data_IF_995846971620
#
_entry.id   IF_995846971620
#
_cell.length_a   1.000
_cell.length_b   1.000
_cell.length_c   1.000
_cell.angle_alpha   90.00
_cell.angle_beta   90.00
_cell.angle_gamma   90.00
#
_symmetry.space_group_name_H-M   'P 1'
#
loop_
_entity.id
_entity.type
_entity.pdbx_description
1 polymer ?
#
# COMPACT_ATOMS: atom_id res chain seq x y z
N UNK A 1 15.34 -3.82 -32.35
CA UNK A 1 14.45 -2.31 -31.91
C UNK A 1 13.70 -2.40 -31.14
N UNK A 2 13.78 -3.11 -30.05
CA UNK A 2 12.74 -3.94 -28.55
C UNK A 2 12.65 -3.30 -27.76
N UNK A 3 13.60 -2.70 -27.12
CA UNK A 3 13.73 -1.92 -25.83
C UNK A 3 13.19 -0.42 -25.73
N UNK A 4 12.53 -0.26 -26.46
CA UNK A 4 12.34 1.24 -26.69
C UNK A 4 10.80 0.98 -26.18
N UNK A 5 9.85 -0.02 -26.55
CA UNK A 5 8.86 -0.12 -25.93
C UNK A 5 8.55 -0.42 -24.58
N UNK A 6 9.27 -1.07 -23.83
CA UNK A 6 9.35 -1.50 -22.52
C UNK A 6 9.65 0.11 -21.18
N UNK A 7 10.79 0.32 -21.54
CA UNK A 7 10.69 1.65 -20.92
C UNK A 7 9.62 2.56 -20.90
N UNK A 8 8.48 2.92 -21.97
CA UNK A 8 7.35 3.41 -22.49
C UNK A 8 6.38 2.84 -21.36
N UNK A 9 6.78 1.83 -21.60
CA UNK A 9 5.33 0.91 -21.03
C UNK A 9 5.20 1.03 -19.47
N UNK A 10 6.41 1.04 -18.67
CA UNK A 10 6.47 1.16 -17.08
C UNK A 10 6.17 2.77 -17.26
N UNK A 11 6.51 3.83 -17.71
CA UNK A 11 6.46 4.73 -17.78
C UNK A 11 5.11 5.29 -17.75
N UNK A 12 4.05 4.49 -18.77
CA UNK A 12 2.68 4.88 -19.03
C UNK A 12 1.97 4.19 -17.80
N UNK A 13 2.27 3.04 -17.26
CA UNK A 13 1.62 2.20 -16.12
C UNK A 13 1.82 3.14 -14.71
N UNK A 14 2.93 3.85 -14.85
CA UNK A 14 3.17 4.20 -13.54
C UNK A 14 2.13 5.71 -13.51
N UNK A 15 2.35 6.56 -14.76
CA UNK A 15 1.80 7.21 -14.99
C UNK A 15 0.46 7.39 -14.99
N UNK A 16 -0.52 6.12 -15.67
CA UNK A 16 -1.61 5.78 -14.86
C UNK A 16 -2.24 5.63 -13.25
N UNK A 17 -1.29 5.24 -12.58
CA UNK A 17 -1.14 4.93 -11.47
C UNK A 17 -1.22 6.63 -10.59
N UNK A 18 -0.17 7.07 -11.00
CA UNK A 18 -0.26 8.53 -10.20
C UNK A 18 -1.67 9.39 -10.41
N UNK A 19 -2.08 9.32 -11.84
CA UNK A 19 -3.46 9.65 -11.88
C UNK A 19 -4.68 9.09 -11.30
N UNK A 20 -4.80 7.95 -10.96
CA UNK A 20 -5.68 7.05 -10.32
C UNK A 20 -5.96 7.59 -8.92
N UNK A 21 -4.03 7.64 -8.71
CA UNK A 21 -4.13 7.89 -6.98
C UNK A 21 -4.39 9.08 -6.33
N UNK A 22 -4.29 10.20 -7.40
CA UNK A 22 -4.33 11.52 -7.65
C UNK A 22 -5.95 11.96 -7.43
N UNK A 23 -6.90 11.03 -8.07
CA UNK A 23 -8.19 11.11 -8.24
C UNK A 23 -8.41 10.45 -6.94
N UNK A 24 -8.26 9.62 -6.09
CA UNK A 24 -8.89 9.36 -5.19
C UNK A 24 -8.61 10.13 -3.68
N UNK A 25 -7.32 10.41 -3.86
CA UNK A 25 -6.92 11.80 -3.00
C UNK A 25 -7.72 13.25 -3.03
N UNK A 26 -8.14 13.47 -4.20
CA UNK A 26 -9.09 14.60 -4.31
C UNK A 26 -10.32 14.15 -3.43
N UNK A 27 -10.74 12.86 -3.86
CA UNK A 27 -11.90 12.89 -3.27
C UNK A 27 -12.05 12.48 -1.85
N UNK A 28 -11.03 11.83 -1.22
CA UNK A 28 -10.82 11.45 0.11
C UNK A 28 -10.69 13.59 1.07
N UNK A 29 -9.84 13.95 0.34
CA UNK A 29 -10.17 15.29 0.90
C UNK A 29 -10.99 16.35 0.83
N UNK A 30 -12.54 15.70 -0.06
CA UNK A 30 -13.62 16.43 0.12
C UNK A 30 -14.07 16.97 1.24
N UNK A 31 -14.57 18.12 2.37
CA UNK A 31 -15.23 18.14 3.21
C UNK A 31 -16.58 17.36 2.77
N UNK A 32 -17.09 16.77 4.05
CA UNK A 32 -18.59 15.56 4.53
C UNK A 32 -19.65 16.85 4.03
N UNK A 33 -19.07 18.36 4.14
CA UNK A 33 -20.51 18.55 3.52
C UNK A 33 -21.13 18.85 2.61
N UNK A 34 -20.24 18.85 1.82
CA UNK A 34 -20.23 19.03 0.24
C UNK A 34 -20.90 17.68 -0.75
N UNK A 35 -20.73 16.58 0.30
CA UNK A 35 -20.53 14.81 -0.20
C UNK A 35 -21.98 14.84 -0.28
N UNK A 36 -22.81 15.57 0.83
CA UNK A 36 -24.27 15.12 0.80
C UNK A 36 -25.24 15.93 -0.21
N UNK A 37 -24.34 16.93 -0.81
CA UNK A 37 -25.38 17.81 -2.02
C UNK A 37 -25.10 17.09 -3.28
N UNK A 38 -24.03 15.92 -3.37
CA UNK A 38 -23.34 15.49 -4.54
C UNK A 38 -24.25 14.52 -4.97
N UNK A 39 -25.49 13.31 -4.09
CA UNK A 39 -25.88 12.29 -4.47
C UNK A 39 -26.48 12.18 -5.29
N UNK A 40 -26.76 13.23 -6.50
CA UNK A 40 -27.59 12.93 -7.80
C UNK A 40 -26.77 13.30 -8.86
N UNK A 41 -25.47 12.90 -8.42
CA UNK A 41 -24.55 12.56 -9.59
C UNK A 41 -23.31 11.48 -9.31
N UNK A 42 -24.30 9.93 -9.18
CA UNK A 42 -23.15 8.95 -8.90
C UNK A 42 -22.73 8.13 -10.00
N UNK A 43 -21.88 8.52 -11.22
CA UNK A 43 -22.01 7.86 -12.19
C UNK A 43 -20.10 7.41 -12.03
N UNK A 44 -19.62 7.60 -11.06
CA UNK A 44 -18.08 7.64 -11.03
C UNK A 44 -17.25 7.78 -9.57
N UNK A 45 -18.20 6.89 -8.24
CA UNK A 45 -18.01 6.80 -7.06
C UNK A 45 -16.96 5.51 -7.00
N UNK A 46 -16.00 5.81 -7.54
CA UNK A 46 -15.23 3.97 -7.69
C UNK A 46 -15.65 3.26 -6.29
N UNK A 47 -15.89 2.10 -6.68
CA UNK A 47 -17.08 1.25 -5.08
C UNK A 47 -15.44 0.82 -4.02
N UNK A 48 -15.78 0.88 -3.06
CA UNK A 48 -14.52 0.95 -1.96
C UNK A 48 -13.32 -0.42 -2.91
N UNK A 49 -13.90 -1.50 -3.17
CA UNK A 49 -13.39 -2.60 -3.63
C UNK A 49 -12.43 -2.07 -5.07
N UNK A 50 -12.48 -1.27 -5.29
CA UNK A 50 -11.61 -0.57 -6.34
C UNK A 50 -10.52 -0.19 -5.78
N UNK A 51 -10.46 0.65 -4.56
CA UNK A 51 -9.40 0.84 -4.15
C UNK A 51 -8.25 -0.27 -3.73
N UNK A 52 -9.26 -1.06 -2.47
CA UNK A 52 -8.32 -2.52 -1.97
C UNK A 52 -7.58 -3.40 -3.35
N UNK A 53 -8.36 -3.49 -3.90
CA UNK A 53 -7.48 -3.80 -5.51
C UNK A 53 -6.64 -2.69 -6.46
N UNK A 54 -6.71 -1.89 -6.39
CA UNK A 54 -5.36 -0.80 -6.64
C UNK A 54 -4.16 -1.27 -5.70
N UNK A 55 -4.66 -0.94 -4.43
CA UNK A 55 -3.37 -1.34 -3.96
C UNK A 55 -2.71 -2.99 -3.55
N UNK A 56 -3.13 -3.53 -3.56
CA UNK A 56 -3.02 -5.03 -4.21
C UNK A 56 -2.22 -4.90 -5.22
N UNK A 57 -2.51 -4.36 -6.29
CA UNK A 57 -1.71 -4.36 -8.10
C UNK A 57 -1.07 -3.21 -7.48
N UNK A 58 -0.74 -2.11 -7.11
CA UNK A 58 0.67 -1.48 -6.36
C UNK A 58 1.77 -2.41 -6.24
N UNK A 59 1.69 -2.98 -4.74
CA UNK A 59 2.36 -4.06 -4.24
C UNK A 59 2.71 -5.27 -4.96
N UNK A 60 1.76 -5.92 -6.34
CA UNK A 60 2.35 -6.84 -7.33
C UNK A 60 3.55 -6.11 -8.02
N UNK A 61 3.03 -5.18 -8.83
CA UNK A 61 3.71 -3.88 -9.53
C UNK A 61 5.11 -4.13 -9.19
N UNK A 62 5.05 -3.61 -8.16
CA UNK A 62 6.32 -3.05 -7.21
C UNK A 62 7.29 -4.13 -7.05
N UNK A 63 6.77 -5.11 -6.71
CA UNK A 63 7.98 -6.64 -6.47
C UNK A 63 8.30 -7.21 -8.07
N UNK A 64 7.45 -7.12 -9.07
CA UNK A 64 7.70 -7.89 -9.85
C UNK A 64 8.62 -6.78 -10.93
N UNK A 65 8.57 -5.55 -10.83
CA UNK A 65 9.42 -4.66 -11.43
C UNK A 65 10.99 -4.63 -10.97
N UNK A 66 10.78 -4.83 -9.64
CA UNK A 66 12.65 -4.97 -8.75
C UNK A 66 12.54 -6.61 -8.67
N UNK A 67 11.81 -7.29 -8.75
CA UNK A 67 12.18 -8.49 -9.50
C UNK A 67 13.16 -8.59 -10.91
N UNK A 68 12.33 -8.16 -11.79
CA UNK A 68 13.27 -7.76 -13.21
C UNK A 68 14.37 -7.05 -12.85
N UNK A 69 14.21 -6.20 -11.79
CA UNK A 69 15.34 -5.30 -12.06
C UNK A 69 17.00 -5.93 -11.16
N UNK A 70 16.55 -7.01 -10.50
CA UNK A 70 17.90 -7.57 -10.46
C UNK A 70 18.15 -8.94 -10.92
N UNK A 71 16.98 -9.31 -11.87
CA UNK A 71 17.76 -10.46 -12.65
C UNK A 71 18.29 -9.64 -14.09
N UNK A 72 18.19 -8.69 -14.10
CA UNK A 72 19.20 -7.16 -15.04
C UNK A 72 20.61 -7.14 -15.12
N UNK A 73 21.42 -7.58 -14.03
CA UNK A 73 22.28 -7.00 -13.63
C UNK A 73 23.68 -6.43 -15.14
N UNK A 74 23.25 -7.02 -15.81
CA UNK A 74 24.34 -6.87 -17.33
C UNK A 74 23.73 -5.91 -18.20
N UNK A 75 22.73 -5.21 -17.81
CA UNK A 75 21.79 -4.03 -19.05
C UNK A 75 21.60 -3.13 -18.20
N UNK A 76 20.90 -1.34 -19.23
CA UNK A 76 20.69 -0.50 -18.32
C UNK A 76 19.27 -0.52 -17.57
N UNK A 77 19.95 -0.43 -16.33
CA UNK A 77 19.05 -0.75 -15.11
C UNK A 77 17.21 -0.25 -15.59
N UNK A 78 16.36 -0.84 -14.79
CA UNK A 78 15.19 -0.12 -14.66
C UNK A 78 15.67 1.12 -14.23
N UNK A 79 14.55 2.32 -14.27
CA UNK A 79 15.40 3.58 -13.71
C UNK A 79 14.77 3.24 -12.40
N UNK A 80 15.60 3.49 -10.90
CA UNK A 80 15.90 3.76 -10.02
C UNK A 80 14.44 4.44 -9.47
N UNK A 81 14.63 5.48 -10.16
CA UNK A 81 13.10 6.63 -9.89
C UNK A 81 11.61 6.10 -10.26
N UNK A 82 11.77 4.79 -10.66
CA UNK A 82 10.40 4.49 -11.20
C UNK A 82 9.72 3.48 -9.70
N UNK A 83 10.52 2.41 -9.12
CA UNK A 83 10.48 2.25 -8.29
C UNK A 83 10.42 2.92 -7.00
N UNK A 84 10.86 3.60 -6.95
CA UNK A 84 11.01 4.84 -5.73
C UNK A 84 9.43 5.60 -6.00
N UNK A 85 9.20 5.87 -6.68
CA UNK A 85 8.04 5.93 -7.36
C UNK A 85 6.88 5.50 -6.60
N UNK A 86 6.78 4.38 -7.01
CA UNK A 86 5.90 3.13 -6.83
C UNK A 86 5.87 2.83 -5.49
N UNK A 87 6.87 2.82 -4.79
CA UNK A 87 7.40 3.00 -3.26
C UNK A 87 6.46 3.73 -2.30
N UNK A 88 6.45 5.06 -2.39
CA UNK A 88 6.42 5.92 -2.01
C UNK A 88 4.73 5.58 -2.17
N UNK A 89 4.32 5.74 -3.33
CA UNK A 89 2.76 5.36 -3.99
C UNK A 89 2.20 4.59 -2.86
N UNK A 90 2.84 3.23 -2.90
CA UNK A 90 2.23 2.44 -1.72
C UNK A 90 2.45 2.35 -0.71
N UNK A 91 3.22 3.28 0.09
CA UNK A 91 2.94 3.81 1.75
C UNK A 91 2.21 4.74 1.83
N UNK A 92 2.01 5.73 0.69
CA UNK A 92 0.85 7.15 0.80
C UNK A 92 -0.72 6.20 0.56
N UNK A 93 -0.44 5.03 -0.03
CA UNK A 93 -2.07 4.23 -0.45
C UNK A 93 -2.19 4.03 1.41
N UNK A 94 -1.37 3.29 1.99
CA UNK A 94 -1.34 3.13 3.17
C UNK A 94 -1.75 3.49 4.44
N UNK A 95 -1.25 4.99 4.35
CA UNK A 95 -1.75 5.99 4.82
C UNK A 95 -2.79 6.44 4.97
N UNK A 96 -3.48 6.67 3.49
CA UNK A 96 -4.55 6.77 3.21
C UNK A 96 -5.87 5.63 3.78
N UNK A 97 -5.31 4.68 3.83
CA UNK A 97 -6.28 3.82 4.42
C UNK A 97 -5.99 3.70 6.20
N UNK A 98 -5.13 3.52 6.75
CA UNK A 98 -5.28 4.11 8.37
C UNK A 98 -5.95 5.08 8.86
N UNK A 99 -6.06 6.06 7.62
CA UNK A 99 -6.70 7.24 8.14
C UNK A 99 -8.06 6.99 7.94
N UNK A 100 -8.28 6.54 6.95
CA UNK A 100 -9.76 6.03 6.76
C UNK A 100 -10.40 5.25 7.75
N UNK A 101 -9.64 4.21 7.89
CA UNK A 101 -9.74 2.82 9.72
C UNK A 101 -10.03 3.85 10.61
N UNK A 102 -9.26 5.13 11.20
CA UNK A 102 -9.85 5.40 12.00
C UNK A 102 -10.59 6.76 12.23
N UNK A 103 -11.16 7.12 10.87
CA UNK A 103 -12.03 8.12 10.56
C UNK A 103 -13.73 7.13 10.46
N UNK A 104 -13.82 6.40 9.86
CA UNK A 104 -15.43 5.64 9.75
C UNK A 104 -15.74 4.34 10.05
N UNK A 105 -14.79 3.83 11.45
CA UNK A 105 -14.26 2.46 11.87
C UNK A 105 -14.70 0.97 10.79
N UNK A 106 -14.72 1.40 9.09
CA UNK A 106 -14.78 0.94 8.35
C UNK A 106 -13.86 0.15 7.48
N UNK A 107 -13.87 -1.25 7.98
CA UNK A 107 -13.44 -2.76 7.37
C UNK A 107 -12.04 -2.73 7.85
N UNK A 108 -12.30 -3.91 8.93
CA UNK A 108 -10.70 -4.52 9.31
C UNK A 108 -10.45 -5.36 7.94
N UNK A 109 -11.65 -5.58 6.31
CA UNK A 109 -10.78 -5.82 5.68
C UNK A 109 -9.36 -4.75 5.04
N UNK A 110 -9.91 -3.74 5.59
CA UNK A 110 -8.46 -2.60 4.81
C UNK A 110 -7.38 -2.93 5.82
N UNK A 111 -7.56 -3.44 6.93
CA UNK A 111 -6.10 -4.08 7.68
C UNK A 111 -5.72 -4.99 6.59
N UNK A 112 -6.84 -6.07 6.49
CA UNK A 112 -6.20 -7.56 6.16
C UNK A 112 -5.31 -6.97 4.84
N UNK A 113 -5.80 -6.50 4.36
CA UNK A 113 -5.01 -5.72 2.65
C UNK A 113 -3.88 -4.99 2.85
N UNK A 114 -3.76 -3.84 4.09
CA UNK A 114 -2.58 -3.54 4.17
C UNK A 114 -1.68 -4.62 4.90
N UNK A 115 -2.04 -5.45 5.36
CA UNK A 115 -1.09 -6.86 6.53
C UNK A 115 -0.57 -7.62 4.86
N UNK A 116 -1.47 -8.12 3.61
CA UNK A 116 -0.72 -8.39 2.54
C UNK A 116 0.34 -7.84 1.81
N UNK A 117 -0.51 -6.03 1.44
CA UNK A 117 1.00 -5.81 0.74
C UNK A 117 2.31 -5.39 1.66
N UNK A 118 2.42 -5.17 2.89
CA UNK A 118 3.35 -5.02 3.29
C UNK A 118 4.11 -6.19 3.39
N UNK A 119 3.64 -7.67 3.64
CA UNK A 119 3.74 -8.86 4.11
C UNK A 119 4.44 -9.32 2.50
N UNK A 120 3.92 -8.84 1.39
CA UNK A 120 4.31 -9.22 -0.33
C UNK A 120 5.53 -7.75 -0.59
N UNK A 121 5.26 -6.69 -0.13
CA UNK A 121 6.00 -5.78 -0.95
C UNK A 121 6.93 -4.58 0.13
N UNK A 122 6.71 -5.48 1.82
CA UNK A 122 7.09 -3.98 2.51
C UNK A 122 8.63 -4.36 3.00
N UNK A 123 9.56 -5.49 2.23
CA UNK A 123 10.91 -5.78 1.94
C UNK A 123 11.47 -4.39 0.84
N UNK A 124 10.92 -5.18 -0.12
CA UNK A 124 11.15 -4.01 -1.16
C UNK A 124 10.99 -2.41 -1.25
N UNK A 125 9.62 -2.13 -0.32
CA UNK A 125 9.29 -1.18 -0.32
C UNK A 125 10.27 0.14 0.56
N UNK A 126 10.75 -0.78 1.74
CA UNK A 126 11.78 -0.53 2.42
C UNK A 126 12.96 -0.41 2.04
N UNK A 127 13.60 -0.95 1.36
CA UNK A 127 14.29 -0.49 0.36
C UNK A 127 14.60 0.26 -0.53
N UNK A 128 13.40 1.04 -1.34
CA UNK A 128 13.52 2.26 -2.24
C UNK A 128 12.89 3.42 -1.13
N UNK A 129 11.73 3.02 -0.50
CA UNK A 129 11.69 4.38 0.48
C UNK A 129 11.75 4.02 1.73
N UNK A 130 12.65 4.28 2.59
CA UNK A 130 12.82 3.94 3.78
C UNK A 130 12.43 4.81 5.03
N UNK A 131 11.80 6.28 4.30
CA UNK A 131 11.45 7.16 5.42
C UNK A 131 9.65 7.02 4.66
N UNK A 132 9.55 6.58 4.14
CA UNK A 132 7.91 6.50 4.06
C UNK A 132 7.75 5.10 4.39
N UNK A 133 7.79 3.86 4.55
CA UNK A 133 8.27 3.18 5.53
C UNK A 133 7.68 3.43 6.63
N UNK A 134 8.98 4.00 7.70
CA UNK A 134 9.15 4.15 8.39
C UNK A 134 7.98 5.11 9.29
N UNK A 135 7.39 6.47 8.27
CA UNK A 135 6.36 6.87 8.55
C UNK A 135 5.04 5.82 8.56
N UNK A 136 4.79 5.02 8.01
CA UNK A 136 4.02 3.99 7.75
C UNK A 136 3.48 3.38 9.51
N UNK A 137 4.86 2.81 9.81
CA UNK A 137 5.24 2.08 10.64
C UNK A 137 4.46 3.30 12.07
N UNK A 138 4.91 4.08 11.99
CA UNK A 138 4.54 5.23 12.72
C UNK A 138 2.92 5.37 12.99
N UNK A 139 2.15 4.93 11.69
CA UNK A 139 1.01 5.62 11.99
C UNK A 139 0.53 4.20 12.17
N UNK A 140 1.02 3.18 12.28
CA UNK A 140 0.54 1.58 12.53
C UNK A 140 0.63 1.49 14.31
N UNK A 141 2.07 1.36 14.55
CA UNK A 141 1.44 2.30 16.19
C UNK A 141 1.13 2.86 16.88
N UNK A 142 0.59 4.10 16.27
CA UNK A 142 -0.49 4.99 16.97
C UNK A 142 -2.03 4.21 16.45
N UNK A 143 -2.17 3.49 15.54
CA UNK A 143 -3.29 2.55 15.77
C UNK A 143 -3.43 1.20 16.40
N UNK A 144 -2.18 0.88 16.80
CA UNK A 144 -2.54 0.02 18.02
C UNK A 144 -2.65 0.45 19.21
N UNK A 145 -2.55 1.51 19.61
CA UNK A 145 -2.83 2.39 20.51
C UNK A 145 -4.25 2.76 20.48
N UNK A 146 -4.62 2.36 19.63
CA UNK A 146 -6.28 3.20 19.70
C UNK A 146 -7.19 1.94 20.30
N UNK A 147 -7.70 1.73 21.10
CA UNK A 147 -8.51 0.97 22.10
C UNK A 147 -9.72 0.93 21.43
N UNK A 148 -10.06 1.55 20.60
CA UNK A 148 -11.58 1.58 19.63
C UNK A 148 -11.62 0.35 18.75
N UNK A 149 -10.55 0.01 18.42
CA UNK A 149 -10.39 -1.40 17.11
C UNK A 149 -10.36 -2.95 18.20
N UNK A 150 -11.17 -3.52 16.94
CA UNK A 150 -11.03 -4.97 17.69
C UNK A 150 -9.67 -5.61 17.52
N UNK A 151 -9.91 -6.72 18.51
CA UNK A 151 -8.73 -7.41 18.82
C UNK A 151 -7.77 -8.04 17.31
N UNK A 152 -9.04 -8.80 16.40
CA UNK A 152 -8.31 -8.70 15.16
C UNK A 152 -7.75 -7.93 14.73
N UNK A 153 -8.05 -6.31 14.52
CA UNK A 153 -6.89 -5.55 13.93
C UNK A 153 -5.77 -5.05 14.74
N UNK A 154 -5.84 -5.41 16.21
CA UNK A 154 -4.89 -5.05 17.14
C UNK A 154 -3.98 -6.42 16.59
N UNK A 155 -4.01 -7.89 17.02
CA UNK A 155 -3.79 -8.73 16.38
C UNK A 155 -2.94 -8.41 14.78
N UNK A 156 -3.58 -8.21 13.90
CA UNK A 156 -2.68 -8.09 12.61
C UNK A 156 -1.61 -6.74 12.25
N UNK A 157 -2.03 -5.95 12.90
CA UNK A 157 -1.62 -4.91 13.32
C UNK A 157 0.10 -5.13 14.12
N UNK A 158 -0.17 -5.69 15.18
CA UNK A 158 0.79 -6.35 16.01
C UNK A 158 1.92 -7.05 15.19
N UNK A 159 1.14 -8.12 14.26
CA UNK A 159 2.05 -8.71 13.61
C UNK A 159 2.91 -8.25 12.07
N UNK A 160 2.19 -7.12 11.56
CA UNK A 160 3.35 -6.10 10.74
C UNK A 160 4.38 -5.52 11.54
N UNK A 161 4.10 -4.93 12.88
CA UNK A 161 4.93 -4.00 13.01
C UNK A 161 6.34 -5.08 13.43
N UNK A 162 5.54 -6.41 14.09
CA UNK A 162 7.04 -7.35 14.54
C UNK A 162 7.72 -7.97 12.79
N UNK A 163 6.84 -8.14 11.78
CA UNK A 163 7.72 -8.32 10.67
C UNK A 163 8.51 -7.06 10.44
N UNK A 164 7.94 -6.21 10.10
CA UNK A 164 8.91 -4.73 10.04
C UNK A 164 10.18 -5.35 11.34
N UNK A 165 10.07 -5.04 12.41
CA UNK A 165 11.28 -4.96 13.49
C UNK A 165 12.28 -6.13 13.28
N UNK A 166 11.69 -7.40 12.73
CA UNK A 166 12.55 -8.71 12.17
C UNK A 166 13.32 -8.73 11.32
N UNK A 167 13.35 -7.64 10.31
CA UNK A 167 14.04 -7.44 8.68
C UNK A 167 13.21 -7.64 8.06
N UNK A 168 12.04 -7.69 7.91
CA UNK A 168 10.64 -8.12 7.12
C UNK A 168 11.32 -9.97 6.44
N UNK A 169 11.21 -10.71 7.80
CA UNK A 169 11.33 -12.81 8.09
C UNK A 169 10.64 -12.65 9.45
N UNK A 170 9.55 -13.01 9.26
CA UNK A 170 8.79 -13.80 10.62
C UNK A 170 9.89 -15.33 11.14
N UNK A 171 9.87 -15.57 12.56
CA UNK A 171 10.49 -16.52 12.66
C UNK A 171 8.97 -18.28 12.99
N UNK A 172 9.85 -19.63 13.01
CA UNK A 172 8.91 -19.92 13.05
C UNK A 172 7.41 -20.16 14.09
N UNK A 173 8.19 -19.31 15.40
CA UNK A 173 7.16 -19.46 16.71
C UNK A 173 6.29 -18.14 16.25
N UNK A 174 6.59 -17.11 15.73
CA UNK A 174 5.81 -16.27 15.52
C UNK A 174 5.09 -16.69 14.00
N UNK A 175 5.42 -16.95 13.24
CA UNK A 175 4.10 -17.47 12.21
C UNK A 175 3.16 -18.64 13.11
N UNK A 176 3.32 -19.46 14.12
CA UNK A 176 2.57 -20.02 14.49
C UNK A 176 1.29 -19.31 15.68
N UNK A 177 1.88 -18.24 16.23
CA UNK A 177 1.26 -17.17 16.75
C UNK A 177 0.07 -16.73 16.10
N UNK A 178 0.33 -16.14 14.73
CA UNK A 178 -0.26 -15.32 13.90
C UNK A 178 -1.11 -16.15 13.32
N UNK A 179 -0.64 -17.54 12.46
CA UNK A 179 -1.22 -18.80 11.78
C UNK A 179 -2.55 -19.49 12.65
N UNK A 180 -2.06 -19.71 13.91
CA UNK A 180 -3.04 -20.44 14.68
C UNK A 180 -4.11 -20.43 15.05
N UNK A 181 -4.98 -21.20 15.54
CA UNK A 181 -6.67 -21.20 15.88
C UNK A 181 -6.85 -20.00 16.63
#
# INVERSE_FOLDING_TARGET
MQMLDECNFVDHVLNACLDWFSKRRAQTRRPVKEAAAAHQQEETAASPYCWEAFVLFLAELLTALAGVGRRRETGPSAPLGGLFCLAVLLCDCGQIMLRELAENALHEASVLVLRYVLVKAGKTANWYAPTHIQALMSSLRKAFLDLRYSAQVHKVVMEVIELCASGWELDATQEDYYCGP
#
